data_IF_038996048058
#
_entry.id   IF_038996048058
#
_cell.length_a   1.000
_cell.length_b   1.000
_cell.length_c   1.000
_cell.angle_alpha   90.00
_cell.angle_beta   90.00
_cell.angle_gamma   90.00
#
_symmetry.space_group_name_H-M   'P 1'
#
loop_
_entity.id
_entity.type
_entity.pdbx_description
1 polymer ?
#
# COMPACT_ATOMS: atom_id res chain seq x y z
N UNK A 1 14.25 -20.89 4.52
CA UNK A 1 14.12 -19.52 4.87
C UNK A 1 12.93 -18.71 4.60
N UNK A 2 11.66 -18.18 5.70
CA UNK A 2 10.45 -17.49 4.83
C UNK A 2 10.94 -16.36 3.89
N UNK A 3 10.34 -16.60 3.05
CA UNK A 3 10.28 -15.69 1.82
C UNK A 3 9.27 -14.42 1.85
N UNK A 4 8.53 -14.09 2.85
CA UNK A 4 7.96 -13.37 3.36
C UNK A 4 9.02 -12.56 4.55
N UNK A 5 9.21 -11.36 4.45
CA UNK A 5 9.93 -10.42 6.03
C UNK A 5 8.73 -9.55 6.31
N UNK A 6 7.74 -10.00 6.85
CA UNK A 6 6.47 -9.13 7.34
C UNK A 6 7.43 -8.25 8.57
N UNK A 7 7.00 -7.20 8.32
CA UNK A 7 7.68 -5.75 9.22
C UNK A 7 7.42 -6.20 11.05
N UNK A 8 8.17 -7.03 11.38
CA UNK A 8 8.11 -7.48 13.06
C UNK A 8 7.59 -6.72 13.65
N UNK A 9 7.64 -5.29 13.47
CA UNK A 9 6.88 -4.18 14.41
C UNK A 9 6.13 -3.89 14.35
N UNK A 10 4.82 -4.09 13.35
CA UNK A 10 3.94 -3.56 12.83
C UNK A 10 3.17 -2.65 13.55
N UNK A 11 2.77 -3.55 15.00
CA UNK A 11 1.84 -3.10 15.63
C UNK A 11 2.29 -1.87 16.41
N UNK A 12 3.82 -2.03 16.44
CA UNK A 12 4.16 -0.73 17.24
C UNK A 12 4.67 0.48 15.91
N UNK A 13 4.73 0.29 14.68
CA UNK A 13 4.57 1.25 13.86
C UNK A 13 3.01 1.72 13.51
N UNK A 14 2.24 0.80 13.23
CA UNK A 14 0.67 1.30 13.12
C UNK A 14 0.61 2.16 14.23
N UNK A 15 0.44 1.87 15.68
CA UNK A 15 0.19 2.61 17.03
C UNK A 15 1.23 3.97 16.71
N UNK A 16 2.40 4.03 16.54
CA UNK A 16 2.68 5.48 15.98
C UNK A 16 2.10 6.47 14.80
N UNK A 17 1.71 5.45 13.84
CA UNK A 17 1.16 6.45 12.82
C UNK A 17 -0.08 6.85 13.17
N UNK A 18 -1.08 5.98 14.03
CA UNK A 18 -2.61 6.20 14.59
C UNK A 18 -2.06 7.95 15.53
N UNK A 19 -1.42 7.84 16.48
CA UNK A 19 -1.11 8.66 17.23
C UNK A 19 -0.68 10.05 16.90
N UNK A 20 0.16 9.85 15.55
CA UNK A 20 0.58 11.03 14.59
C UNK A 20 -0.54 12.09 13.80
N UNK A 21 -1.51 11.40 13.73
CA UNK A 21 -2.52 11.88 13.46
C UNK A 21 -2.44 11.97 11.56
N UNK A 22 -1.12 11.29 11.20
CA UNK A 22 -1.61 11.02 9.61
C UNK A 22 -2.45 10.17 9.44
N UNK A 23 -3.57 10.88 8.31
CA UNK A 23 -4.33 9.73 7.62
C UNK A 23 -4.07 8.86 6.44
N UNK A 24 -3.26 9.49 5.80
CA UNK A 24 -2.56 8.73 4.41
C UNK A 24 -1.21 8.31 4.68
N UNK A 25 -1.15 6.66 4.39
CA UNK A 25 0.40 6.10 4.26
C UNK A 25 0.72 5.37 2.81
N UNK A 26 1.17 6.27 2.30
CA UNK A 26 1.76 5.35 0.46
C UNK A 26 2.76 4.32 0.80
N UNK A 27 2.45 3.55 -0.03
CA UNK A 27 3.57 2.42 0.51
C UNK A 27 3.85 1.78 -1.45
N UNK A 28 4.83 1.21 -1.01
CA UNK A 28 5.08 0.19 -2.16
C UNK A 28 5.48 -0.71 -1.94
N UNK A 29 6.66 -1.89 -2.61
CA UNK A 29 7.20 -2.86 -1.84
C UNK A 29 6.57 -4.30 -2.25
N UNK A 30 5.31 -3.91 -2.21
CA UNK A 30 4.56 -5.68 -2.88
C UNK A 30 3.82 -5.48 -4.21
N UNK A 31 4.97 -4.73 -4.85
CA UNK A 31 4.26 -4.36 -6.40
C UNK A 31 2.73 -4.45 -6.76
N UNK A 32 2.04 -4.31 -5.62
CA UNK A 32 0.18 -4.24 -6.31
C UNK A 32 -0.19 -3.25 -5.48
N UNK A 33 -1.71 -3.22 -5.83
CA UNK A 33 -2.59 -2.10 -5.52
C UNK A 33 -3.67 -2.75 -4.47
N UNK A 34 -3.68 -1.65 -3.80
CA UNK A 34 -4.59 -1.73 -2.12
C UNK A 34 -4.86 -0.90 -1.84
N UNK A 35 -6.53 -0.39 -0.98
CA UNK A 35 -6.55 0.52 -0.61
C UNK A 35 -6.95 -0.08 0.77
N UNK A 36 -6.31 0.14 1.63
CA UNK A 36 -7.09 -1.01 3.46
C UNK A 36 -6.75 0.69 4.66
N UNK A 37 -8.05 0.63 5.27
CA UNK A 37 -8.66 1.26 6.20
C UNK A 37 -7.93 0.33 7.47
N UNK A 38 -7.00 1.33 8.18
CA UNK A 38 -5.62 0.48 9.45
C UNK A 38 -6.43 1.08 10.41
N UNK A 39 -7.38 1.54 10.91
CA UNK A 39 -8.26 1.88 12.11
C UNK A 39 -7.22 3.04 12.73
N UNK A 40 -7.75 4.49 11.79
CA UNK A 40 -7.04 5.79 12.25
C UNK A 40 -6.22 6.08 11.13
N UNK A 41 -5.85 5.35 10.26
CA UNK A 41 -5.34 5.94 9.13
C UNK A 41 -5.50 5.16 7.63
N UNK A 42 -5.47 5.66 6.67
CA UNK A 42 -5.38 4.63 5.41
C UNK A 42 -4.20 4.32 4.55
N UNK A 43 -3.80 3.22 4.29
CA UNK A 43 -2.52 2.48 4.05
C UNK A 43 -2.80 2.75 2.50
N UNK A 44 -2.28 2.86 1.54
CA UNK A 44 -1.97 2.54 -0.33
C UNK A 44 -0.89 2.24 -0.78
N UNK A 45 -1.08 0.79 -1.12
CA UNK A 45 -0.35 0.57 -1.89
C UNK A 45 -0.22 0.79 -3.40
N UNK A 46 1.08 1.29 -4.26
CA UNK A 46 0.87 1.35 -5.49
C UNK A 46 1.49 -0.15 -6.48
N UNK A 47 0.86 0.11 -7.30
CA UNK A 47 1.07 -1.33 -8.24
C UNK A 47 2.59 -0.72 -8.80
N UNK A 48 3.25 -2.02 -9.14
CA UNK A 48 4.44 -2.25 -9.79
C UNK A 48 4.53 -1.45 -11.74
N UNK A 49 4.93 -0.57 -11.90
CA UNK A 49 4.91 -0.33 -13.60
C UNK A 49 5.21 -2.02 -14.37
N UNK A 50 6.16 -2.47 -13.45
CA UNK A 50 6.49 -4.02 -13.83
C UNK A 50 6.47 -5.32 -14.13
N UNK A 51 6.04 -5.65 -12.92
CA UNK A 51 4.46 -6.93 -12.61
C UNK A 51 3.75 -6.75 -11.02
N UNK A 52 3.02 -7.64 -11.23
CA UNK A 52 2.40 -7.42 -9.64
C UNK A 52 2.70 -9.15 -9.09
N UNK A 53 2.82 -9.10 -7.41
CA UNK A 53 2.76 -10.13 -6.65
C UNK A 53 1.36 -10.66 -6.50
N UNK A 54 0.95 -11.13 -6.29
CA UNK A 54 -0.38 -11.99 -5.69
C UNK A 54 -0.48 -11.71 -4.18
N UNK A 55 -1.32 -11.46 -3.65
CA UNK A 55 -1.47 -10.46 -2.41
C UNK A 55 -2.00 -11.26 -1.51
N UNK A 56 -3.12 -12.45 -2.01
CA UNK A 56 -3.37 -13.60 -0.95
C UNK A 56 -2.91 -14.97 -1.35
N UNK A 57 -1.59 -14.68 -1.32
CA UNK A 57 -0.66 -16.20 -1.58
C UNK A 57 0.44 -16.26 -0.53
N UNK A 58 0.67 -17.06 0.07
CA UNK A 58 1.67 -17.24 1.28
C UNK A 58 2.88 -17.30 0.24
N UNK A 59 3.18 -17.58 -1.07
CA UNK A 59 4.63 -17.81 -1.58
C UNK A 59 4.47 -16.47 -3.05
N UNK A 60 5.34 -16.20 -3.34
CA UNK A 60 5.75 -15.31 -4.26
C UNK A 60 5.58 -15.56 -5.27
N UNK A 61 4.01 -15.02 -5.92
CA UNK A 61 3.66 -16.05 -7.35
C UNK A 61 2.85 -13.96 -8.18
N UNK A 62 3.83 -14.31 -9.11
CA UNK A 62 3.79 -13.32 -10.30
C UNK A 62 1.99 -12.89 -11.05
N UNK A 63 1.28 -12.13 -10.68
CA UNK A 63 -0.29 -11.80 -11.24
C UNK A 63 0.12 -11.96 -12.62
N UNK A 64 -1.11 -11.34 -13.70
CA UNK A 64 -1.25 -10.91 -14.62
C UNK A 64 -1.60 -9.42 -14.45
N UNK A 65 -0.81 -8.52 -14.60
CA UNK A 65 -0.23 -6.95 -14.27
C UNK A 65 -1.17 -5.95 -15.50
N UNK A 66 -1.56 -4.88 -15.02
CA UNK A 66 -1.97 -3.80 -15.65
C UNK A 66 -0.66 -2.82 -14.75
N UNK A 67 -0.04 -2.01 -15.73
CA UNK A 67 0.48 -1.19 -15.36
C UNK A 67 -0.38 -0.21 -15.13
N UNK A 68 0.01 0.69 -13.32
CA UNK A 68 -0.77 1.68 -13.24
C UNK A 68 0.08 2.85 -12.68
N UNK A 69 -0.62 4.02 -12.07
CA UNK A 69 0.07 4.98 -11.03
C UNK A 69 -1.12 5.45 -10.65
N UNK A 70 -0.44 5.78 -9.17
CA UNK A 70 -1.27 6.57 -8.32
C UNK A 70 -1.49 8.10 -8.51
N UNK A 71 -2.65 8.61 -8.25
CA UNK A 71 -2.70 9.71 -8.77
C UNK A 71 -3.00 10.40 -7.43
N UNK A 72 -2.66 11.37 -6.91
CA UNK A 72 -2.70 11.59 -4.86
C UNK A 72 -2.81 13.65 -5.26
N UNK A 73 -3.82 13.65 -5.00
CA UNK A 73 -4.55 14.95 -4.89
C UNK A 73 -4.75 15.43 -3.60
N UNK A 74 -3.89 16.45 -3.23
CA UNK A 74 -4.04 17.06 -2.19
C UNK A 74 -4.36 18.83 -2.46
N UNK A 75 -5.44 18.72 -1.31
CA UNK A 75 -5.89 20.29 -1.22
C UNK A 75 -5.23 20.64 0.72
N UNK A 76 -6.29 22.21 0.56
CA UNK A 76 -5.78 22.57 2.11
C UNK A 76 -6.78 22.03 2.98
N UNK A 77 -7.46 20.81 2.49
CA UNK A 77 -9.03 19.97 3.49
C UNK A 77 -8.82 18.80 3.25
N UNK A 78 -8.31 18.57 2.09
CA UNK A 78 -8.34 16.86 2.00
C UNK A 78 -6.96 16.11 1.01
N UNK A 79 -6.82 14.63 1.25
CA UNK A 79 -6.10 14.20 0.48
C UNK A 79 -7.12 13.28 -0.07
N UNK A 80 -6.98 12.93 -1.52
CA UNK A 80 -7.91 11.62 -2.43
C UNK A 80 -6.52 11.27 -3.44
N UNK A 81 -6.99 9.72 -3.50
CA UNK A 81 -5.95 9.35 -4.15
C UNK A 81 -6.69 8.01 -5.02
N UNK A 82 -6.42 8.02 -6.51
CA UNK A 82 -6.58 6.89 -7.08
C UNK A 82 -6.03 6.28 -7.63
N UNK A 83 -5.72 5.02 -8.47
CA UNK A 83 -5.14 4.14 -9.50
C UNK A 83 -5.99 4.72 -10.81
N UNK A 84 -4.93 5.07 -11.72
CA UNK A 84 -4.75 4.98 -13.22
C UNK A 84 -4.04 3.96 -13.94
N UNK A 85 -4.70 3.01 -14.35
CA UNK A 85 -4.07 2.22 -14.93
C UNK A 85 -3.63 2.64 -16.79
N UNK A 86 -2.65 2.00 -16.99
CA UNK A 86 -1.89 2.48 -18.36
C UNK A 86 -2.55 1.28 -19.20
#
# INVERSE_FOLDING_TARGET
MAINHALENTAQVSEAIKESQIEHAFCGHYHNAIDKDCDGFYLHLTPSPAFQIDLDSEECYLQPFKPGVRIIDIDQTSVTSHIVYV
#
